data_IF_700764324592
#
_entry.id   IF_700764324592
#
_cell.length_a   1.000
_cell.length_b   1.000
_cell.length_c   1.000
_cell.angle_alpha   90.00
_cell.angle_beta   90.00
_cell.angle_gamma   90.00
#
_symmetry.space_group_name_H-M   'P 1'
#
loop_
_entity.id
_entity.type
_entity.pdbx_description
1 polymer ?
#
# COMPACT_ATOMS: atom_id res chain seq x y z
N UNK A 1 -21.65 30.96 6.03
CA UNK A 1 -20.89 31.01 5.20
C UNK A 1 -19.41 29.92 5.36
N UNK A 2 -19.94 28.71 3.93
CA UNK A 2 -19.00 27.62 3.59
C UNK A 2 -17.81 28.60 3.19
N UNK A 3 -16.57 28.69 3.61
CA UNK A 3 -15.61 29.42 3.20
C UNK A 3 -15.27 28.05 2.35
N UNK A 4 -14.80 28.14 0.85
CA UNK A 4 -14.42 27.41 -0.30
C UNK A 4 -13.00 27.60 -0.19
N UNK A 5 -12.16 27.18 0.60
CA UNK A 5 -11.15 27.11 0.63
C UNK A 5 -10.24 26.39 -0.40
N UNK A 6 -10.43 25.88 -1.47
CA UNK A 6 -10.37 25.07 -2.57
C UNK A 6 -9.06 26.19 -4.06
N UNK A 7 -9.48 27.50 -3.67
CA UNK A 7 -8.60 27.81 -4.74
C UNK A 7 -7.22 27.73 -4.54
N UNK A 8 -7.03 27.82 -3.04
CA UNK A 8 -5.76 27.80 -2.76
C UNK A 8 -5.16 26.19 -2.16
N UNK A 9 -5.41 25.44 -2.69
CA UNK A 9 -4.84 23.84 -2.68
C UNK A 9 -4.62 23.57 -3.98
N UNK A 10 -5.02 23.66 -5.24
CA UNK A 10 -4.53 23.91 -6.66
C UNK A 10 -2.91 23.65 -6.98
N UNK A 11 -2.28 24.93 -6.54
CA UNK A 11 -0.91 24.75 -6.63
C UNK A 11 0.01 23.85 -5.61
N UNK A 12 -0.56 23.13 -4.57
CA UNK A 12 -0.37 22.33 -3.94
C UNK A 12 -0.23 20.56 -5.04
N UNK A 13 -1.82 20.37 -5.54
CA UNK A 13 -1.76 19.20 -6.00
C UNK A 13 -0.99 19.35 -7.04
N UNK A 14 -1.03 20.45 -7.90
CA UNK A 14 0.32 20.42 -9.11
C UNK A 14 1.73 20.25 -8.82
N UNK A 15 1.68 20.16 -7.67
CA UNK A 15 3.52 20.08 -6.89
C UNK A 15 3.76 19.07 -6.86
N UNK A 16 2.92 18.37 -6.39
CA UNK A 16 2.70 16.95 -5.93
C UNK A 16 3.47 15.72 -6.40
N UNK A 17 2.59 16.11 -8.14
CA UNK A 17 3.55 15.34 -9.63
C UNK A 17 5.12 15.55 -9.40
N UNK A 18 5.69 16.91 -8.63
CA UNK A 18 7.63 16.59 -8.56
C UNK A 18 7.87 16.51 -7.49
N UNK A 19 7.36 15.70 -6.28
CA UNK A 19 7.21 15.67 -5.15
C UNK A 19 7.37 14.03 -5.04
N UNK A 20 8.95 13.90 -4.34
CA UNK A 20 8.94 12.26 -3.63
C UNK A 20 7.96 11.72 -2.90
N UNK A 21 7.33 12.51 -1.84
CA UNK A 21 6.52 12.51 -0.86
C UNK A 21 6.02 13.76 -0.25
N UNK A 22 4.80 14.08 0.14
CA UNK A 22 4.37 15.27 1.01
C UNK A 22 3.85 14.88 2.04
N UNK A 23 3.57 15.47 3.45
CA UNK A 23 3.12 15.20 4.77
C UNK A 23 2.10 16.01 4.62
N UNK A 24 0.85 16.46 4.90
CA UNK A 24 -0.25 17.51 4.87
C UNK A 24 -0.59 16.87 6.49
N UNK A 25 -0.34 18.02 7.32
CA UNK A 25 -1.59 18.29 9.06
C UNK A 25 -2.89 19.24 8.78
N UNK A 26 -3.33 18.53 9.41
CA UNK A 26 -4.71 19.32 9.64
C UNK A 26 -4.75 19.31 10.77
N UNK A 27 -5.62 20.04 11.08
CA UNK A 27 -5.84 20.72 12.76
C UNK A 27 -7.26 20.05 13.29
N UNK A 28 -7.66 19.87 12.49
CA UNK A 28 -9.36 18.56 12.55
C UNK A 28 -9.91 17.63 12.11
N UNK A 29 -10.36 16.38 12.39
CA UNK A 29 -10.84 15.40 11.40
C UNK A 29 -11.82 15.82 10.56
N UNK A 30 -12.32 16.65 10.45
CA UNK A 30 -13.43 17.49 9.41
C UNK A 30 -12.76 17.80 8.78
N UNK A 31 -11.39 19.02 8.97
CA UNK A 31 -10.28 19.02 7.80
C UNK A 31 -10.02 18.03 6.77
N UNK A 32 -9.03 17.18 8.05
CA UNK A 32 -8.30 15.72 7.48
C UNK A 32 -9.35 14.89 6.53
N UNK A 33 -10.86 15.34 6.70
CA UNK A 33 -11.80 13.61 5.76
C UNK A 33 -12.50 14.95 4.55
N UNK A 34 -12.18 16.33 4.84
CA UNK A 34 -12.55 17.07 3.43
C UNK A 34 -11.16 17.00 2.53
N UNK A 35 -9.98 17.16 2.95
CA UNK A 35 -8.58 16.66 2.46
C UNK A 35 -8.69 15.16 1.61
N UNK A 36 -9.06 14.33 2.47
CA UNK A 36 -8.83 13.21 2.02
C UNK A 36 -10.19 12.79 1.11
N UNK A 37 -11.33 12.89 0.95
CA UNK A 37 -12.31 12.64 -0.46
C UNK A 37 -11.23 13.49 -1.94
N UNK A 38 -10.86 14.83 -1.82
CA UNK A 38 -10.08 15.50 -2.64
C UNK A 38 -8.92 14.73 -3.21
N UNK A 39 -8.52 14.26 -2.50
CA UNK A 39 -7.22 13.40 -2.83
C UNK A 39 -7.60 12.02 -3.51
N UNK A 40 -8.50 11.43 -2.81
CA UNK A 40 -8.71 10.28 -3.53
C UNK A 40 -9.31 10.55 -4.82
N UNK A 41 -10.56 11.48 -5.37
CA UNK A 41 -11.16 11.43 -6.31
C UNK A 41 -10.25 12.26 -7.38
N UNK A 42 -8.92 12.87 -7.39
CA UNK A 42 -7.97 13.40 -8.23
C UNK A 42 -7.09 12.27 -8.55
N UNK A 43 -6.40 11.54 -7.41
CA UNK A 43 -5.17 10.80 -7.51
C UNK A 43 -5.85 9.21 -7.70
N UNK A 44 -6.40 8.71 -6.77
CA UNK A 44 -7.26 7.05 -6.38
C UNK A 44 -8.18 6.87 -6.95
N UNK A 45 -8.82 7.44 -7.98
CA UNK A 45 -10.07 7.60 -8.53
C UNK A 45 -9.72 6.23 -9.94
N UNK A 46 -10.61 4.98 -9.61
CA UNK A 46 -10.37 3.65 -9.96
C UNK A 46 -11.40 3.80 -11.18
N UNK A 47 -10.51 4.05 -12.90
CA UNK A 47 -11.43 3.17 -13.79
C UNK A 47 -11.94 2.40 -14.06
N UNK A 48 -13.07 2.46 -13.31
CA UNK A 48 -13.98 1.06 -13.80
C UNK A 48 -14.43 0.55 -14.84
N UNK A 49 -13.11 0.20 -15.58
CA UNK A 49 -13.73 -0.90 -16.75
C UNK A 49 -13.74 -2.24 -16.82
N UNK A 50 -15.02 -2.55 -16.33
CA UNK A 50 -15.90 -3.57 -16.17
C UNK A 50 -16.03 -4.40 -18.28
N UNK A 51 -15.07 -4.57 -18.66
CA UNK A 51 -14.51 -5.13 -20.10
C UNK A 51 -14.33 -7.17 -19.23
N UNK A 52 -15.59 -8.00 -19.68
CA UNK A 52 -15.62 -9.00 -19.23
C UNK A 52 -14.56 -9.87 -20.11
N UNK A 53 -12.98 -10.11 -19.75
CA UNK A 53 -12.22 -10.66 -20.98
C UNK A 53 -11.44 -11.03 -19.94
N UNK A 54 -10.74 -12.61 -19.97
CA UNK A 54 -9.72 -13.30 -19.33
C UNK A 54 -9.08 -12.50 -18.61
N UNK A 55 -8.96 -12.06 -17.27
CA UNK A 55 -8.21 -11.23 -16.18
C UNK A 55 -7.23 -12.87 -15.69
N UNK A 56 -5.97 -12.06 -16.03
CA UNK A 56 -4.93 -12.83 -14.82
C UNK A 56 -4.69 -12.30 -13.57
N UNK A 57 -4.66 -12.72 -12.90
CA UNK A 57 -4.58 -12.45 -11.62
C UNK A 57 -3.03 -12.33 -10.92
N UNK A 58 -2.44 -10.93 -10.61
CA UNK A 58 -1.48 -10.88 -10.24
C UNK A 58 -1.12 -10.63 -8.94
N UNK A 59 0.18 -10.61 -8.61
CA UNK A 59 0.51 -10.45 -6.69
C UNK A 59 1.39 -9.16 -7.00
N UNK A 60 1.90 -8.25 -5.70
CA UNK A 60 2.59 -7.38 -5.67
C UNK A 60 2.90 -7.26 -4.48
N UNK A 61 4.38 -7.48 -4.13
CA UNK A 61 4.87 -7.11 -2.37
C UNK A 61 5.63 -6.35 -3.04
N UNK A 62 5.41 -5.04 -1.63
CA UNK A 62 6.65 -3.73 -1.83
C UNK A 62 6.77 -3.79 0.06
N UNK A 63 8.08 -3.90 0.13
CA UNK A 63 8.34 -3.95 1.07
C UNK A 63 9.12 -2.32 1.74
N UNK A 64 8.44 -2.11 3.05
CA UNK A 64 8.97 -0.38 3.31
C UNK A 64 9.51 -0.76 4.93
N UNK A 65 11.08 0.12 4.69
CA UNK A 65 11.29 0.26 6.41
C UNK A 65 12.77 -0.92 6.42
N UNK A 66 12.92 -1.73 7.28
CA UNK A 66 14.13 -2.35 7.28
C UNK A 66 14.24 -3.40 6.37
N UNK A 67 12.99 -3.83 5.60
CA UNK A 67 12.88 -5.10 4.62
C UNK A 67 13.08 -4.63 2.89
N UNK A 68 13.23 -3.15 2.99
CA UNK A 68 12.84 -2.75 1.43
C UNK A 68 13.90 -3.57 0.59
N UNK A 69 15.02 -3.44 1.14
CA UNK A 69 15.87 -4.22 0.23
C UNK A 69 16.03 -5.57 -0.48
N UNK A 70 15.12 -6.58 1.09
CA UNK A 70 14.96 -7.76 0.62
C UNK A 70 13.77 -7.94 0.26
N UNK A 71 12.38 -7.30 0.21
CA UNK A 71 11.62 -7.83 -0.77
C UNK A 71 11.51 -6.55 -2.11
N UNK A 72 12.60 -5.80 -1.91
CA UNK A 72 12.87 -5.43 -3.64
C UNK A 72 13.51 -6.43 -4.55
N UNK A 73 14.91 -7.26 -3.55
CA UNK A 73 14.98 -8.23 -4.62
C UNK A 73 14.23 -9.54 -4.68
N UNK A 74 13.35 -9.69 -4.00
CA UNK A 74 12.50 -10.95 -4.15
C UNK A 74 11.33 -10.72 -4.67
N UNK A 75 10.78 -9.43 -4.93
CA UNK A 75 9.10 -8.76 -5.54
C UNK A 75 9.31 -8.91 -7.22
N UNK A 76 10.31 -9.03 -7.46
CA UNK A 76 10.83 -9.35 -9.33
C UNK A 76 10.88 -10.88 -9.36
N UNK A 77 10.66 -12.03 -8.52
CA UNK A 77 10.70 -13.15 -8.71
C UNK A 77 9.27 -13.89 -8.20
N UNK A 78 8.63 -12.87 -7.22
CA UNK A 78 6.89 -13.36 -6.65
C UNK A 78 6.32 -12.78 -7.96
N UNK A 79 6.84 -11.70 -8.44
CA UNK A 79 5.96 -11.21 -9.44
C UNK A 79 5.82 -12.25 -10.89
N UNK A 80 7.04 -13.01 -11.18
CA UNK A 80 6.82 -14.05 -12.26
C UNK A 80 6.32 -15.28 -11.59
N UNK A 81 5.99 -15.79 -11.03
CA UNK A 81 4.86 -16.42 -10.14
C UNK A 81 3.33 -16.43 -10.73
N UNK A 82 3.39 -16.28 -11.75
CA UNK A 82 1.89 -15.68 -12.72
C UNK A 82 0.81 -16.75 -12.16
N UNK A 83 0.26 -16.80 -11.35
CA UNK A 83 -0.92 -17.63 -11.29
C UNK A 83 -1.79 -17.91 -12.30
N UNK A 84 -2.06 -18.23 -13.47
CA UNK A 84 -3.08 -18.77 -14.46
C UNK A 84 -4.63 -19.12 -14.05
N UNK A 85 -5.28 -18.60 -12.91
CA UNK A 85 -6.52 -19.26 -12.26
C UNK A 85 -7.64 -18.51 -13.00
N UNK A 86 -8.22 -19.30 -13.37
CA UNK A 86 -9.69 -18.91 -14.07
C UNK A 86 -10.53 -18.13 -12.96
N UNK A 87 -10.41 -18.51 -11.71
CA UNK A 87 -11.25 -18.32 -10.64
C UNK A 87 -10.26 -18.06 -9.14
N UNK A 88 -10.15 -16.76 -8.78
CA UNK A 88 -9.16 -16.61 -7.73
C UNK A 88 -10.04 -16.47 -6.28
N UNK A 89 -10.44 -17.23 -5.61
CA UNK A 89 -10.39 -17.14 -3.96
C UNK A 89 -8.77 -16.47 -3.27
N UNK A 90 -7.87 -15.33 -3.78
CA UNK A 90 -6.85 -15.25 -3.50
C UNK A 90 -7.07 -14.57 -2.04
N UNK A 91 -7.03 -15.82 -0.73
CA UNK A 91 -7.17 -15.03 0.20
C UNK A 91 -5.24 -15.00 0.74
N UNK A 92 -4.87 -14.19 0.46
CA UNK A 92 -3.62 -13.47 1.41
C UNK A 92 -3.63 -14.01 2.90
N UNK A 93 -2.80 -14.20 3.42
CA UNK A 93 -2.66 -14.73 4.88
C UNK A 93 -3.13 -13.83 5.60
N UNK A 94 -4.16 -13.66 6.21
CA UNK A 94 -4.10 -12.82 7.65
C UNK A 94 -3.69 -13.50 8.72
N UNK A 95 -2.75 -13.63 8.88
CA UNK A 95 -1.64 -14.28 10.52
C UNK A 95 -1.31 -13.48 10.81
N UNK A 96 -1.43 -13.86 12.42
CA UNK A 96 -0.92 -13.17 13.75
C UNK A 96 0.40 -13.80 14.07
N UNK A 97 1.39 -13.79 13.59
CA UNK A 97 2.62 -14.22 13.30
C UNK A 97 3.16 -13.55 14.73
N UNK A 98 4.50 -13.53 15.94
CA UNK A 98 4.84 -12.72 16.64
C UNK A 98 5.92 -11.69 16.28
N UNK A 99 6.30 -11.82 14.71
CA UNK A 99 6.94 -10.84 13.89
C UNK A 99 6.27 -9.85 12.80
N UNK A 100 4.95 -10.51 12.58
CA UNK A 100 3.87 -9.58 11.62
C UNK A 100 2.63 -9.81 12.36
N UNK A 101 1.62 -8.71 11.99
CA UNK A 101 0.36 -8.47 11.57
C UNK A 101 -0.49 -8.65 10.61
N UNK A 102 -1.33 -9.78 9.88
CA UNK A 102 -1.96 -9.24 8.95
C UNK A 102 -3.27 -8.46 9.23
N UNK A 103 -3.62 -7.65 8.17
CA UNK A 103 -4.30 -6.43 8.17
C UNK A 103 -5.08 -6.65 6.35
N UNK A 104 -6.16 -7.29 6.44
CA UNK A 104 -6.96 -7.00 5.16
C UNK A 104 -7.62 -6.15 4.92
N UNK A 105 -7.61 -5.28 3.62
CA UNK A 105 -8.75 -4.04 3.68
C UNK A 105 -9.34 -4.32 2.44
N UNK A 106 -9.95 -3.85 1.91
CA UNK A 106 -11.49 -4.02 0.34
C UNK A 106 -10.43 -3.34 -0.28
N UNK A 107 -10.31 -3.73 -1.87
CA UNK A 107 -10.26 -3.07 -3.19
C UNK A 107 -8.24 -2.64 -2.86
N UNK A 108 -8.78 -1.11 -2.64
CA UNK A 108 -7.36 -0.19 -2.73
C UNK A 108 -7.22 0.24 -1.71
N UNK A 109 -7.83 0.07 -0.29
CA UNK A 109 -7.41 0.64 0.98
C UNK A 109 -7.49 -0.78 2.15
N UNK A 110 -6.71 -0.44 3.14
CA UNK A 110 -6.68 -1.18 4.20
C UNK A 110 -6.41 -0.16 5.76
N UNK A 111 -6.84 -0.84 6.10
CA UNK A 111 -6.50 0.18 8.34
C UNK A 111 -6.14 -0.79 8.64
N UNK A 112 -5.28 -0.39 9.74
CA UNK A 112 -5.04 -1.01 10.96
C UNK A 112 -4.50 -0.28 11.96
N UNK A 113 -4.20 -0.57 13.44
CA UNK A 113 -4.11 0.41 14.40
C UNK A 113 -2.39 -0.12 14.46
N UNK A 114 -1.50 0.60 14.93
CA UNK A 114 -0.04 0.55 14.97
C UNK A 114 0.36 -0.48 16.00
N UNK A 115 0.74 -1.48 16.24
CA UNK A 115 1.06 -2.10 17.56
C UNK A 115 1.05 -1.60 18.58
N UNK A 116 0.80 -1.98 19.93
CA UNK A 116 0.88 -1.84 20.99
C UNK A 116 1.90 -2.58 21.49
N UNK A 117 2.99 -1.79 21.82
CA UNK A 117 4.34 -2.21 23.00
C UNK A 117 5.54 -3.02 21.43
N UNK A 118 5.14 -2.59 20.50
CA UNK A 118 6.64 -3.05 19.52
C UNK A 118 7.24 -2.27 18.52
N UNK A 119 8.34 -1.66 18.73
CA UNK A 119 8.98 -1.63 17.65
C UNK A 119 8.43 -1.80 16.04
N UNK A 120 8.31 -0.65 15.55
CA UNK A 120 7.84 -1.02 13.57
C UNK A 120 8.79 -1.00 13.83
N UNK A 121 9.51 -1.81 12.71
CA UNK A 121 10.43 -1.77 11.51
C UNK A 121 10.48 -1.76 10.43
N UNK A 122 9.35 -1.79 9.90
CA UNK A 122 9.00 -1.67 8.91
C UNK A 122 7.23 -2.55 8.77
N UNK A 123 6.82 -2.07 7.27
CA UNK A 123 5.82 -2.58 6.60
C UNK A 123 5.90 -3.36 5.21
N UNK A 124 5.26 -4.44 5.13
CA UNK A 124 5.07 -5.34 3.45
C UNK A 124 3.58 -4.87 3.40
N UNK A 125 3.51 -4.53 1.78
CA UNK A 125 2.09 -4.05 1.71
C UNK A 125 2.18 -5.75 0.51
N UNK A 126 1.23 -6.20 0.05
CA UNK A 126 0.48 -7.55 -0.51
C UNK A 126 -0.80 -6.67 -1.11
N UNK A 127 -0.53 -6.69 -2.61
CA UNK A 127 -1.50 -6.15 -3.56
C UNK A 127 -1.92 -7.45 -4.84
N UNK A 128 -3.14 -7.85 -4.09
CA UNK A 128 -3.53 -8.54 -5.49
C UNK A 128 -4.85 -8.10 -6.33
N UNK A 129 -4.02 -8.08 -7.90
CA UNK A 129 -5.01 -7.23 -8.88
C UNK A 129 -5.25 -8.12 -10.00
N UNK A 130 -5.90 -7.93 -11.06
CA UNK A 130 -6.16 -8.48 -11.80
C UNK A 130 -5.83 -7.09 -12.86
N UNK A 131 -5.85 -7.90 -14.35
CA UNK A 131 -5.44 -7.44 -15.57
C UNK A 131 -5.52 -8.01 -16.99
N UNK A 132 -5.31 -7.26 -17.93
CA UNK A 132 -5.27 -7.62 -19.43
C UNK A 132 -4.01 -8.30 -19.77
N UNK A 133 -3.54 -9.48 -20.37
CA UNK A 133 -2.51 -9.94 -20.58
C UNK A 133 -1.90 -9.21 -21.58
N UNK A 134 -1.71 -8.16 -22.05
CA UNK A 134 -1.32 -6.93 -22.42
C UNK A 134 -0.56 -6.07 -21.89
N UNK A 135 -0.91 -5.86 -20.69
CA UNK A 135 -0.32 -5.07 -19.70
C UNK A 135 0.92 -5.43 -18.41
N UNK A 136 1.92 -5.18 -19.02
CA UNK A 136 3.18 -5.58 -17.92
C UNK A 136 3.13 -5.02 -16.75
N UNK A 137 3.59 -6.42 -16.23
CA UNK A 137 3.17 -5.85 -14.90
C UNK A 137 4.41 -5.02 -13.71
N UNK A 138 5.19 -4.37 -14.84
CA UNK A 138 6.42 -3.56 -14.13
C UNK A 138 6.02 -2.50 -13.94
N UNK A 139 4.88 -1.69 -13.91
CA UNK A 139 4.34 -0.14 -13.58
C UNK A 139 3.19 -0.13 -13.25
N UNK A 140 3.16 -1.35 -12.11
CA UNK A 140 1.42 -1.02 -11.93
C UNK A 140 0.78 -0.10 -10.46
N UNK A 141 1.71 -0.09 -9.80
CA UNK A 141 1.83 0.70 -8.43
C UNK A 141 1.99 2.32 -8.38
N UNK A 142 0.79 3.03 -8.32
CA UNK A 142 1.21 4.54 -8.98
C UNK A 142 1.55 5.73 -7.99
N UNK A 143 1.06 5.62 -6.58
CA UNK A 143 0.87 6.34 -5.45
C UNK A 143 0.43 5.70 -4.49
N UNK A 144 1.02 5.91 -3.30
CA UNK A 144 0.83 5.42 -1.76
C UNK A 144 -0.13 6.42 -1.14
N UNK A 145 -0.82 6.88 -0.23
CA UNK A 145 -1.31 7.49 0.70
C UNK A 145 -1.72 6.70 1.66
N UNK A 146 -1.05 7.32 2.90
CA UNK A 146 -1.27 6.89 4.36
C UNK A 146 -1.77 7.72 5.17
N UNK A 147 -3.07 7.69 5.76
CA UNK A 147 -4.21 8.51 6.72
C UNK A 147 -3.77 8.15 7.98
N UNK A 148 -3.08 9.25 9.03
CA UNK A 148 -3.26 8.90 9.80
C UNK A 148 -4.76 9.98 10.84
N UNK A 149 -5.05 8.89 11.35
CA UNK A 149 -6.43 9.77 11.77
C UNK A 149 -6.23 9.93 13.07
N UNK A 150 -5.43 9.28 13.90
CA UNK A 150 -5.15 9.79 15.70
C UNK A 150 -4.36 11.35 15.18
N UNK A 151 -3.41 11.11 14.62
CA UNK A 151 -2.81 12.36 14.22
C UNK A 151 -3.24 13.68 13.24
N UNK A 152 -4.42 13.33 12.89
CA UNK A 152 -4.58 14.37 11.86
C UNK A 152 -3.73 14.66 10.27
N UNK A 153 -2.98 13.71 10.09
CA UNK A 153 -2.18 13.68 8.73
C UNK A 153 -2.31 12.66 7.68
N UNK A 154 -2.17 13.57 6.59
CA UNK A 154 -1.87 12.78 5.53
C UNK A 154 -0.32 12.79 4.90
N UNK A 155 -0.17 11.27 4.22
CA UNK A 155 1.45 11.07 3.83
C UNK A 155 1.13 10.88 2.27
N UNK A 156 1.21 11.59 1.53
CA UNK A 156 1.26 11.32 0.17
C UNK A 156 2.52 10.54 -0.39
N UNK A 157 2.72 9.73 -0.84
CA UNK A 157 4.16 9.05 -1.47
C UNK A 157 4.14 8.66 -3.00
N UNK A 158 5.25 9.11 -3.54
CA UNK A 158 6.06 8.57 -4.97
C UNK A 158 5.02 8.54 -6.12
N UNK A 159 5.06 9.71 -6.97
CA UNK A 159 4.34 8.99 -8.35
C UNK A 159 4.95 9.02 -9.74
N UNK A 160 5.81 7.43 -9.06
CA UNK A 160 6.52 6.66 -10.32
C UNK A 160 6.16 6.01 -10.66
N UNK A 161 6.88 5.05 -11.84
CA UNK A 161 7.00 3.91 -12.71
C UNK A 161 7.07 2.76 -11.73
N UNK A 162 8.03 2.94 -10.82
CA UNK A 162 8.07 1.51 -10.01
C UNK A 162 7.93 1.67 -8.80
N UNK A 163 7.12 1.57 -7.63
CA UNK A 163 6.56 2.12 -6.37
C UNK A 163 8.06 1.17 -5.55
N UNK A 164 9.12 2.02 -4.98
CA UNK A 164 10.45 1.81 -4.43
C UNK A 164 10.38 2.65 -3.38
N UNK A 165 10.43 1.87 -2.20
CA UNK A 165 10.77 3.00 -0.47
C UNK A 165 12.00 3.00 -0.23
N UNK A 166 12.51 3.53 0.02
CA UNK A 166 14.10 4.19 0.82
C UNK A 166 13.69 4.36 2.42
N UNK A 167 15.39 4.41 2.80
CA UNK A 167 15.62 4.53 4.42
C UNK A 167 14.89 6.24 4.31
N UNK A 168 14.93 7.03 3.67
CA UNK A 168 14.96 8.23 3.89
C UNK A 168 12.72 8.00 4.36
N UNK A 169 12.25 7.52 2.89
CA UNK A 169 10.52 7.72 2.85
C UNK A 169 9.95 6.63 4.44
N UNK A 170 10.76 6.09 4.85
CA UNK A 170 10.45 5.17 6.10
C UNK A 170 10.64 6.57 7.25
N UNK A 171 11.85 6.95 7.39
CA UNK A 171 12.06 7.96 8.49
C UNK A 171 11.29 8.81 8.54
N UNK A 172 10.19 8.97 7.43
CA UNK A 172 9.11 9.81 6.94
C UNK A 172 7.76 9.57 7.43
N UNK A 173 7.78 8.21 7.53
CA UNK A 173 6.39 7.42 7.33
C UNK A 173 6.75 7.29 8.62
N UNK A 174 7.89 6.14 9.48
CA UNK A 174 7.66 5.89 10.89
C UNK A 174 7.69 7.02 11.81
N UNK A 175 8.27 8.39 11.73
CA UNK A 175 7.83 9.24 12.56
C UNK A 175 6.63 10.21 12.65
N UNK A 176 5.62 9.55 11.22
CA UNK A 176 4.26 9.72 11.63
C UNK A 176 3.61 8.86 12.41
N UNK A 177 3.70 7.66 12.58
CA UNK A 177 2.82 6.13 13.04
C UNK A 177 3.34 5.84 14.81
N UNK A 178 2.21 6.42 15.55
CA UNK A 178 2.92 6.27 16.96
C UNK A 178 2.35 5.61 17.06
N UNK A 179 2.60 4.24 18.29
CA UNK A 179 1.90 3.05 19.18
C UNK A 179 0.28 3.57 19.84
N UNK A 180 -0.70 2.59 18.46
CA UNK A 180 -1.85 3.04 18.59
C UNK A 180 -2.78 3.77 18.01
N UNK A 181 -2.05 4.24 17.25
CA UNK A 181 -2.52 5.22 15.97
C UNK A 181 -3.27 4.43 15.35
N UNK A 182 -4.49 5.24 14.87
CA UNK A 182 -5.46 4.39 14.01
C UNK A 182 -5.01 4.96 12.53
N UNK A 183 -4.40 4.22 11.11
CA UNK A 183 -3.76 4.31 10.10
C UNK A 183 -5.18 3.44 9.25
N UNK A 184 -4.89 4.29 8.24
CA UNK A 184 -4.98 3.87 6.76
C UNK A 184 -4.68 3.94 5.70
N UNK A 185 -4.26 3.18 4.81
CA UNK A 185 -3.12 3.04 3.99
C UNK A 185 -4.01 3.02 2.40
N UNK A 186 -4.26 4.02 1.11
CA UNK A 186 -4.54 3.95 0.52
C UNK A 186 -3.98 3.89 -0.78
N UNK A 187 -4.08 3.31 -2.50
CA UNK A 187 -3.07 2.61 -3.30
C UNK A 187 -3.77 3.11 -4.28
N UNK A 188 -3.15 3.70 -4.93
CA UNK A 188 -3.94 3.79 -6.82
C UNK A 188 -2.78 3.02 -7.82
N UNK A 189 -3.10 2.63 -8.47
CA UNK A 189 -2.65 2.08 -9.60
C UNK A 189 -2.54 2.34 -11.24
N UNK A 190 -1.94 2.10 -11.93
CA UNK A 190 -1.89 2.31 -13.41
C UNK A 190 -3.13 2.09 -14.48
N UNK A 191 -3.41 2.53 -15.14
CA UNK A 191 -4.66 2.02 -15.78
C UNK A 191 -4.70 1.06 -16.26
N UNK A 192 -6.35 0.15 -16.52
CA UNK A 192 -6.66 -1.49 -16.91
C UNK A 192 -5.85 -2.37 -15.81
N UNK A 193 -5.71 -2.18 -14.46
CA UNK A 193 -5.66 -2.73 -13.11
C UNK A 193 -6.94 -2.63 -12.66
N UNK A 194 -7.61 -3.84 -11.77
CA UNK A 194 -8.53 -4.12 -10.86
C UNK A 194 -8.28 -4.18 -9.52
N UNK A 195 -8.03 -3.92 -8.28
CA UNK A 195 -7.32 -4.24 -7.45
C UNK A 195 -8.48 -4.91 -6.72
N UNK A 196 -7.97 -6.42 -6.31
CA UNK A 196 -9.02 -7.80 -5.58
C UNK A 196 -9.02 -7.55 -3.88
N UNK A 197 -7.89 -7.38 -3.70
CA UNK A 197 -7.55 -7.37 -2.18
C UNK A 197 -6.04 -6.58 -1.44
N UNK A 198 -6.00 -5.85 -0.54
CA UNK A 198 -4.75 -5.21 -0.33
C UNK A 198 -4.33 -5.72 1.18
N UNK A 199 -3.46 -6.26 1.30
CA UNK A 199 -2.93 -6.73 2.73
C UNK A 199 -1.53 -5.53 3.54
N UNK A 200 -1.71 -5.48 4.81
CA UNK A 200 -0.69 -4.58 5.19
C UNK A 200 -0.15 -5.42 6.21
N UNK A 201 0.71 -6.07 6.13
CA UNK A 201 1.91 -6.97 7.10
C UNK A 201 2.72 -5.53 8.13
N UNK A 202 2.47 -5.23 9.10
CA UNK A 202 3.19 -4.22 10.14
C UNK A 202 4.19 -5.00 10.55
N UNK A 203 5.29 -5.15 10.46
CA UNK A 203 6.53 -5.71 11.10
C UNK A 203 7.54 -5.03 12.82
N UNK A 204 6.81 -6.06 13.42
CA UNK A 204 7.20 -5.49 14.71
C UNK A 204 8.71 -6.68 15.50
N UNK A 205 9.69 -5.76 15.49
CA UNK A 205 10.44 -7.06 16.47
C UNK A 205 11.83 -6.47 16.76
N UNK A 206 12.79 -6.90 17.12
CA UNK A 206 14.54 -6.84 16.66
C UNK A 206 14.83 -6.57 15.47
N UNK A 207 15.64 -5.87 15.25
CA UNK A 207 16.26 -5.26 13.87
C UNK A 207 16.47 -6.25 12.93
N UNK A 208 16.04 -7.48 13.32
CA UNK A 208 16.45 -8.60 12.05
C UNK A 208 15.32 -9.60 11.92
N UNK A 209 14.48 -9.77 11.26
CA UNK A 209 13.89 -11.20 10.96
C UNK A 209 14.77 -12.11 10.95
N UNK A 210 15.22 -13.60 11.02
CA UNK A 210 16.15 -14.60 10.48
C UNK A 210 15.32 -14.79 9.47
N UNK A 211 16.29 -14.82 8.28
CA UNK A 211 16.30 -15.01 7.16
C UNK A 211 15.13 -16.00 7.08
N UNK A 212 14.99 -17.30 7.37
CA UNK A 212 14.30 -18.40 7.73
C UNK A 212 12.06 -17.73 8.05
N UNK A 213 12.37 -16.74 8.79
CA UNK A 213 11.03 -16.17 8.77
C UNK A 213 10.37 -15.68 8.32
N UNK A 214 11.04 -14.88 7.16
CA UNK A 214 11.00 -13.74 5.88
C UNK A 214 10.86 -14.87 4.57
N UNK A 215 11.69 -15.56 4.69
CA UNK A 215 11.13 -17.31 4.03
C UNK A 215 10.28 -17.74 3.70
N UNK A 216 10.23 -17.92 5.12
CA UNK A 216 8.46 -18.41 5.76
C UNK A 216 7.19 -17.67 5.33
N UNK A 217 7.23 -16.47 5.44
CA UNK A 217 6.50 -15.52 5.03
C UNK A 217 6.11 -15.76 3.34
N UNK A 218 7.27 -15.38 2.54
CA UNK A 218 7.24 -15.47 1.05
C UNK A 218 7.00 -16.87 0.66
N UNK A 219 7.22 -17.82 1.03
CA UNK A 219 6.55 -19.29 1.03
C UNK A 219 5.01 -19.55 0.98
N UNK A 220 4.74 -18.50 2.32
CA UNK A 220 3.31 -18.59 2.59
C UNK A 220 2.44 -17.38 1.80
N UNK A 221 2.96 -16.72 1.35
CA UNK A 221 2.35 -15.92 0.20
C UNK A 221 2.40 -16.25 -1.17
N UNK A 222 3.40 -16.93 -1.60
CA UNK A 222 3.30 -17.38 -2.63
C UNK A 222 2.52 -18.51 -2.91
N UNK A 223 2.83 -19.59 -1.77
CA UNK A 223 2.01 -20.91 -1.94
C UNK A 223 0.48 -20.53 -2.03
N UNK A 224 -0.26 -19.61 -0.81
CA UNK A 224 -1.51 -18.51 -1.57
C UNK A 224 -2.33 -18.19 -2.29
N UNK A 225 -1.21 -17.96 -3.41
CA UNK A 225 -1.19 -17.91 -4.74
C UNK A 225 -1.56 -19.21 -5.58
N UNK A 226 -0.71 -19.60 -5.19
CA UNK A 226 -0.67 -21.51 -6.07
C UNK A 226 -1.90 -22.77 -5.09
N UNK A 227 -2.88 -22.54 -4.70
CA UNK A 227 -4.25 -23.10 -4.52
C UNK A 227 -5.24 -22.96 -4.94
N UNK A 228 -5.55 -22.93 -5.99
CA UNK A 228 -6.67 -24.58 -6.50
C UNK A 228 -6.27 -25.24 -8.05
#
# INVERSE_FOLDING_TARGET
MEDNSWDDMTPLLSSLANLRSVLVQCDTEFQLSKQLKNILVEYFATNTESGISKQHFRSSLIGVGAYHEFFNAVSHNVSKVTVSSESCDVCLPVDNDPYWLGHMGEEHSVSFTVPLDRDLKGMVLCVVYSSTPEIDATECLRNVLIVNYTKCTLHIHNHGTVISFNYIDWQGISSNLGYGDKVEIFLSFGHGLVVENTVVYPICGESKPKENCLLRFIKKIVMLCDFR
#
